data_IF_268339644680
#
_entry.id   IF_268339644680
#
_cell.length_a   1.000
_cell.length_b   1.000
_cell.length_c   1.000
_cell.angle_alpha   90.00
_cell.angle_beta   90.00
_cell.angle_gamma   90.00
#
_symmetry.space_group_name_H-M   'P 1'
#
loop_
_entity.id
_entity.type
_entity.pdbx_description
1 polymer ?
#
# COMPACT_ATOMS: atom_id res chain seq x y z
N UNK A 1 -2.77 14.85 -1.58
CA UNK A 1 -3.12 13.85 -1.16
C UNK A 1 -4.31 12.85 -2.09
N UNK A 2 -5.10 13.78 -2.38
CA UNK A 2 -6.30 13.49 -3.30
C UNK A 2 -5.63 12.73 -4.61
N UNK A 3 -4.78 12.88 -5.31
CA UNK A 3 -4.12 12.87 -6.45
C UNK A 3 -3.35 11.26 -6.45
N UNK A 4 -3.02 11.32 -5.09
CA UNK A 4 -1.70 9.65 -4.60
C UNK A 4 -3.03 8.79 -4.17
N UNK A 5 -3.86 9.37 -3.63
CA UNK A 5 -4.89 8.55 -3.29
C UNK A 5 -6.02 7.94 -4.62
N UNK A 6 -5.90 8.96 -5.58
CA UNK A 6 -6.79 8.29 -6.80
C UNK A 6 -5.76 7.16 -7.45
N UNK A 7 -4.22 7.58 -7.89
CA UNK A 7 -3.39 6.65 -8.16
C UNK A 7 -3.21 5.38 -7.49
N UNK A 8 -3.07 5.30 -6.40
CA UNK A 8 -3.00 3.91 -5.52
C UNK A 8 -4.44 3.15 -5.67
N UNK A 9 -5.59 3.97 -5.82
CA UNK A 9 -6.69 3.06 -5.53
C UNK A 9 -6.86 2.36 -7.11
N UNK A 10 -6.54 3.12 -8.46
CA UNK A 10 -6.75 2.60 -9.96
C UNK A 10 -5.70 1.92 -9.71
N UNK A 11 -4.03 1.67 -9.14
CA UNK A 11 -3.26 0.23 -9.13
C UNK A 11 -3.58 -0.67 -8.85
N UNK A 12 -4.19 -0.51 -7.52
CA UNK A 12 -4.79 -1.63 -6.56
C UNK A 12 -5.61 -2.40 -6.94
N UNK A 13 -6.66 -1.58 -7.91
CA UNK A 13 -7.76 -2.35 -8.71
C UNK A 13 -7.33 -3.35 -9.59
N UNK A 14 -6.31 -3.16 -10.41
CA UNK A 14 -5.63 -3.60 -11.41
C UNK A 14 -4.76 -4.91 -10.61
N UNK A 15 -4.07 -4.77 -9.59
CA UNK A 15 -3.14 -5.99 -9.01
C UNK A 15 -4.40 -6.69 -8.37
N UNK A 16 -5.60 -6.42 -7.71
CA UNK A 16 -6.60 -7.48 -7.43
C UNK A 16 -7.05 -7.61 -8.56
N UNK A 17 -6.81 -7.73 -9.99
CA UNK A 17 -7.61 -8.46 -11.15
C UNK A 17 -6.65 -9.59 -12.14
N UNK A 18 -5.52 -8.91 -10.89
CA UNK A 18 -4.26 -9.70 -12.12
C UNK A 18 -3.43 -10.54 -11.51
N UNK A 19 -3.29 -10.02 -10.25
CA UNK A 19 -2.48 -10.82 -9.57
C UNK A 19 -2.46 -10.68 -8.12
N UNK A 20 -3.81 -10.67 -7.54
CA UNK A 20 -4.14 -10.97 -6.48
C UNK A 20 -3.82 -11.85 -4.54
N UNK A 21 -2.89 -12.30 -5.54
CA UNK A 21 -2.02 -13.50 -4.38
C UNK A 21 -0.46 -12.60 -4.19
N UNK A 22 -0.42 -11.64 -4.74
CA UNK A 22 1.29 -10.99 -4.49
C UNK A 22 0.97 -10.26 -3.42
N UNK A 23 2.07 -10.15 -2.64
CA UNK A 23 2.54 -9.06 -1.79
C UNK A 23 2.93 -7.78 -2.36
N UNK A 24 2.29 -6.72 -1.94
CA UNK A 24 1.42 -5.35 -2.39
C UNK A 24 2.66 -4.41 -1.19
N UNK A 25 3.68 -3.73 -1.47
CA UNK A 25 4.37 -2.74 -0.79
C UNK A 25 4.15 -1.37 -1.32
N UNK A 26 3.55 -0.37 -0.54
CA UNK A 26 2.99 0.91 -0.84
C UNK A 26 4.15 1.74 -0.17
N UNK A 27 4.39 2.56 -0.71
CA UNK A 27 5.74 3.50 -0.96
C UNK A 27 5.04 4.98 -1.13
N UNK A 28 3.73 5.10 -1.93
CA UNK A 28 3.20 6.27 -1.94
C UNK A 28 2.72 7.00 -0.70
N UNK A 29 3.37 8.26 -0.51
CA UNK A 29 2.97 9.03 0.91
C UNK A 29 1.62 9.54 0.64
N UNK A 30 0.67 9.85 1.45
CA UNK A 30 1.17 9.56 2.62
C UNK A 30 0.93 8.09 3.04
N UNK A 31 2.18 7.17 3.16
CA UNK A 31 1.69 5.62 3.68
C UNK A 31 0.70 5.72 4.71
N UNK A 32 0.55 5.80 5.56
CA UNK A 32 -0.68 5.77 6.50
C UNK A 32 -1.93 5.76 6.11
N UNK A 33 -2.53 6.85 5.00
CA UNK A 33 -3.69 6.61 4.46
C UNK A 33 -3.65 6.02 3.02
N UNK A 34 -2.63 5.86 2.31
CA UNK A 34 -2.55 4.91 1.16
C UNK A 34 -2.75 4.02 1.12
N UNK A 35 -2.10 3.08 2.26
CA UNK A 35 -2.38 1.12 3.29
C UNK A 35 -3.76 1.48 2.98
N UNK A 36 -4.44 2.21 3.69
CA UNK A 36 -5.85 1.85 4.40
C UNK A 36 -6.46 2.33 2.96
N UNK A 37 -6.25 2.67 1.97
CA UNK A 37 -6.88 3.00 0.84
C UNK A 37 -6.78 1.28 -0.01
N UNK A 38 -5.90 0.90 -0.34
CA UNK A 38 -5.38 0.01 -0.98
C UNK A 38 -6.33 -1.41 -0.15
N UNK A 39 -6.35 -1.44 1.07
CA UNK A 39 -6.86 -2.31 2.15
C UNK A 39 -8.13 -2.83 1.75
N UNK A 40 -9.20 -0.71 1.95
CA UNK A 40 -10.82 -1.13 1.39
C UNK A 40 -10.69 -1.46 -0.08
N UNK A 41 -10.17 -1.41 -0.87
CA UNK A 41 -9.77 -1.73 -2.55
C UNK A 41 -9.95 -3.28 -2.52
N UNK A 42 -8.92 -3.62 -2.03
CA UNK A 42 -8.19 -5.41 -2.06
C UNK A 42 -10.38 -6.18 -1.27
N UNK A 43 -10.61 -5.16 -0.13
CA UNK A 43 -11.68 -6.07 0.57
C UNK A 43 -12.71 -5.82 0.08
N UNK A 44 -13.42 -4.81 -0.95
CA UNK A 44 -14.35 -4.84 -2.30
C UNK A 44 -13.97 -5.53 -3.09
N UNK A 45 -12.81 -6.25 -3.83
CA UNK A 45 -13.00 -6.79 -4.80
C UNK A 45 -12.94 -8.86 -4.11
N UNK A 46 -12.74 -8.59 -2.50
CA UNK A 46 -12.82 -9.45 -2.17
C UNK A 46 -11.30 -10.50 -1.87
N UNK A 47 -10.27 -10.26 -2.60
CA UNK A 47 -9.29 -10.50 -2.08
C UNK A 47 -8.54 -10.17 -1.45
N UNK A 48 -8.71 -9.33 -0.51
CA UNK A 48 -7.54 -8.95 1.20
C UNK A 48 -6.82 -9.92 1.31
N UNK A 49 -5.76 -9.98 1.50
CA UNK A 49 -5.14 -10.42 2.69
C UNK A 49 -4.31 -10.00 3.70
N UNK A 50 -4.86 -9.65 4.92
CA UNK A 50 -3.37 -8.85 5.84
C UNK A 50 -1.84 -9.09 5.72
N UNK A 51 -1.91 -9.99 5.56
CA UNK A 51 -0.41 -10.43 5.55
C UNK A 51 0.42 -10.10 4.11
N UNK A 52 0.07 -9.81 3.25
CA UNK A 52 0.31 -9.30 2.30
C UNK A 52 0.10 -8.04 1.87
N UNK A 53 -0.03 -7.21 2.28
CA UNK A 53 -0.09 -5.68 2.48
C UNK A 53 0.66 -4.91 3.31
N UNK A 54 1.41 -4.16 3.14
CA UNK A 54 2.29 -3.16 4.06
C UNK A 54 2.51 -2.12 3.06
N UNK A 55 2.81 -1.05 4.34
CA UNK A 55 3.33 0.16 3.39
C UNK A 55 4.70 0.26 3.95
N UNK A 56 5.77 0.54 3.47
CA UNK A 56 7.20 0.81 3.58
C UNK A 56 7.71 1.93 4.50
N UNK A 57 7.59 1.67 5.58
CA UNK A 57 8.84 2.72 6.40
C UNK A 57 9.98 2.67 6.44
N UNK A 58 10.59 2.05 5.62
CA UNK A 58 12.16 1.49 6.12
C UNK A 58 13.22 2.62 5.92
N UNK A 59 12.42 3.31 4.78
CA UNK A 59 13.20 5.06 5.09
C UNK A 59 13.59 5.29 6.36
N UNK A 60 12.77 5.01 7.43
CA UNK A 60 12.74 5.93 9.13
C UNK A 60 13.79 5.15 9.40
N UNK A 61 14.01 3.74 9.32
CA UNK A 61 14.80 2.84 10.08
C UNK A 61 16.10 3.33 9.71
N UNK A 62 16.81 3.47 8.36
CA UNK A 62 17.55 4.20 7.96
C UNK A 62 18.41 5.33 8.41
N UNK A 63 17.11 6.50 8.73
CA UNK A 63 17.27 7.57 9.32
C UNK A 63 18.18 7.79 10.46
N UNK A 64 17.39 6.64 10.94
CA UNK A 64 17.54 6.47 13.02
C UNK A 64 18.53 5.78 12.75
N UNK A 65 18.97 5.12 11.82
CA UNK A 65 20.48 4.34 11.91
C UNK A 65 21.87 5.25 12.13
N UNK A 66 21.48 6.10 11.07
CA UNK A 66 22.22 7.30 10.21
C UNK A 66 22.21 8.60 11.54
N UNK A 67 21.77 8.36 12.21
CA UNK A 67 21.55 9.74 13.40
C UNK A 67 21.70 9.37 14.82
N UNK A 68 21.56 8.36 14.91
CA UNK A 68 22.25 7.61 16.38
C UNK A 68 23.50 6.92 15.75
#
# INVERSE_FOLDING_TARGET
FNVNAGIVRNLIEQVAKTCPKACIGIITNPVNTTVAIAAEVLKKAGVYDKNKLFGVTSLDIIRSNTFV
#
